data_IF_108649903392
#
_entry.id   IF_108649903392
#
_cell.length_a   1.000
_cell.length_b   1.000
_cell.length_c   1.000
_cell.angle_alpha   90.00
_cell.angle_beta   90.00
_cell.angle_gamma   90.00
#
_symmetry.space_group_name_H-M   'P 1'
#
loop_
_entity.id
_entity.type
_entity.pdbx_description
1 polymer ?
#
# COMPACT_ATOMS: atom_id res chain seq x y z
N UNK A 1 48.97 58.34 1.19
CA UNK A 1 49.83 56.91 1.77
C UNK A 1 48.58 56.19 1.45
N UNK A 2 47.51 56.16 0.85
CA UNK A 2 45.96 55.32 1.42
C UNK A 2 45.73 54.49 0.08
N UNK A 3 45.46 55.32 -1.01
CA UNK A 3 44.69 54.96 -2.24
C UNK A 3 45.63 53.53 -3.13
N UNK A 4 46.76 53.45 -2.80
CA UNK A 4 47.73 52.45 -4.23
C UNK A 4 47.44 51.21 -3.27
N UNK A 5 46.94 51.08 -1.93
CA UNK A 5 46.73 49.31 -1.21
C UNK A 5 45.10 49.01 -1.78
N UNK A 6 44.21 49.96 -2.15
CA UNK A 6 42.89 49.22 -2.48
C UNK A 6 42.65 49.11 -4.45
N UNK A 7 43.64 49.44 -4.78
CA UNK A 7 43.50 49.30 -5.95
C UNK A 7 43.98 47.69 -6.47
N UNK A 8 44.96 47.16 -5.60
CA UNK A 8 46.25 46.20 -5.42
C UNK A 8 44.82 44.90 -5.51
N UNK A 9 43.73 45.22 -4.54
CA UNK A 9 42.87 44.08 -3.88
C UNK A 9 41.93 43.73 -4.86
N UNK A 10 41.61 44.46 -5.22
CA UNK A 10 40.19 44.80 -5.99
C UNK A 10 40.68 43.74 -7.51
N UNK A 11 41.87 43.54 -7.73
CA UNK A 11 42.28 42.77 -9.21
C UNK A 11 42.71 41.37 -8.90
N UNK A 12 43.03 41.52 -7.18
CA UNK A 12 43.16 39.56 -7.10
C UNK A 12 41.60 39.06 -6.80
N UNK A 13 40.53 39.98 -6.37
CA UNK A 13 39.12 39.26 -6.41
C UNK A 13 38.66 38.55 -7.46
N UNK A 14 38.75 39.62 -8.30
CA UNK A 14 38.37 39.52 -10.11
C UNK A 14 38.77 38.43 -10.64
N UNK A 15 39.79 37.65 -10.03
CA UNK A 15 40.06 36.49 -11.13
C UNK A 15 40.15 35.13 -10.31
N UNK A 16 39.98 35.50 -8.84
CA UNK A 16 39.03 33.84 -8.80
C UNK A 16 37.63 33.57 -8.85
N UNK A 17 37.03 34.94 -8.72
CA UNK A 17 35.80 34.51 -9.44
C UNK A 17 35.26 33.78 -10.92
N UNK A 18 35.90 33.82 -11.94
CA UNK A 18 36.42 33.41 -13.31
C UNK A 18 36.39 31.51 -13.10
N UNK A 19 36.91 31.14 -12.17
CA UNK A 19 37.26 29.59 -12.01
C UNK A 19 36.17 28.66 -11.50
N UNK A 20 35.18 29.27 -10.95
CA UNK A 20 34.32 28.53 -10.61
C UNK A 20 33.11 28.11 -11.48
N UNK A 21 32.96 28.52 -12.41
CA UNK A 21 31.79 28.31 -13.67
C UNK A 21 31.95 27.08 -14.19
N UNK A 22 32.62 25.93 -14.07
CA UNK A 22 33.00 25.12 -14.84
C UNK A 22 32.28 23.28 -13.61
N UNK A 23 31.50 23.44 -12.82
CA UNK A 23 30.80 22.75 -12.41
C UNK A 23 29.85 21.76 -13.24
N UNK A 24 29.99 20.44 -13.76
CA UNK A 24 29.26 19.84 -14.42
C UNK A 24 28.43 18.66 -12.90
N UNK A 25 27.20 19.25 -13.02
CA UNK A 25 26.87 18.49 -11.91
C UNK A 25 26.34 17.34 -12.29
N UNK A 26 26.35 16.26 -11.28
CA UNK A 26 26.47 14.92 -11.54
C UNK A 26 25.53 14.21 -12.00
N UNK A 27 25.58 13.07 -12.96
CA UNK A 27 24.65 12.18 -13.39
C UNK A 27 23.60 12.44 -12.36
N UNK A 28 22.40 12.47 -12.66
CA UNK A 28 20.95 12.56 -11.87
C UNK A 28 20.60 10.86 -11.62
N UNK A 29 21.37 10.37 -11.15
CA UNK A 29 21.11 8.57 -11.23
C UNK A 29 19.45 8.87 -10.68
N UNK A 30 18.45 8.61 -11.48
CA UNK A 30 16.93 8.74 -11.65
C UNK A 30 16.56 7.00 -10.42
N UNK A 31 16.18 7.11 -9.29
CA UNK A 31 16.06 6.03 -8.25
C UNK A 31 14.79 4.94 -9.29
N UNK A 32 15.39 3.97 -9.13
CA UNK A 32 14.68 2.55 -10.06
C UNK A 32 13.28 2.77 -9.52
N UNK A 33 12.04 2.99 -10.73
CA UNK A 33 10.84 3.07 -10.49
C UNK A 33 10.51 1.04 -10.04
N UNK A 34 9.50 1.63 -9.10
CA UNK A 34 8.85 0.18 -9.10
C UNK A 34 7.76 -0.78 -9.95
N UNK A 35 8.19 -1.81 -10.56
CA UNK A 35 7.68 -2.17 -11.71
C UNK A 35 6.88 -3.37 -11.27
N UNK A 36 6.65 -3.49 -9.99
CA UNK A 36 5.89 -4.42 -9.42
C UNK A 36 4.34 -4.34 -9.84
N UNK A 37 3.42 -4.81 -10.69
CA UNK A 37 2.45 -4.89 -11.66
C UNK A 37 1.15 -5.41 -10.59
N UNK A 38 0.03 -4.39 -10.58
CA UNK A 38 -1.27 -4.83 -9.61
C UNK A 38 -1.37 -6.14 -9.24
N UNK A 39 -0.94 -7.11 -10.29
CA UNK A 39 -1.55 -8.34 -10.26
C UNK A 39 -0.46 -9.30 -8.81
N UNK A 40 0.53 -8.73 -9.85
CA UNK A 40 1.97 -9.08 -8.27
C UNK A 40 2.04 -8.94 -7.04
N UNK A 41 1.38 -7.63 -6.45
CA UNK A 41 0.91 -7.00 -5.56
C UNK A 41 -0.38 -7.72 -4.91
N UNK A 42 -1.42 -8.20 -5.48
CA UNK A 42 -2.31 -8.76 -5.54
C UNK A 42 -2.02 -10.17 -4.59
N UNK A 43 -1.28 -11.09 -5.60
CA UNK A 43 -0.52 -12.15 -4.90
C UNK A 43 0.01 -12.08 -3.62
N UNK A 44 1.05 -11.10 -3.34
CA UNK A 44 1.80 -10.41 -2.17
C UNK A 44 0.58 -10.57 -0.86
N UNK A 45 -0.51 -9.90 -1.39
CA UNK A 45 -1.33 -9.63 -0.36
C UNK A 45 -1.77 -11.49 -0.02
N UNK A 46 -2.07 -12.14 -0.78
CA UNK A 46 -2.54 -13.79 -0.63
C UNK A 46 -1.64 -14.54 0.03
N UNK A 47 -0.73 -13.91 -0.54
CA UNK A 47 1.02 -14.89 -0.18
C UNK A 47 1.02 -14.49 2.11
N UNK A 48 0.59 -12.90 2.29
CA UNK A 48 0.66 -12.87 3.29
C UNK A 48 -0.71 -13.07 4.11
N UNK A 49 -1.64 -13.32 3.88
CA UNK A 49 -2.72 -14.02 3.90
C UNK A 49 -2.89 -15.47 4.75
N UNK A 50 -1.40 -16.15 4.26
CA UNK A 50 -1.23 -17.90 4.53
C UNK A 50 -1.86 -18.47 4.39
N UNK A 51 -1.91 -20.22 4.68
CA UNK A 51 -2.89 -21.03 4.33
C UNK A 51 -3.74 -21.23 5.16
N UNK A 52 -5.10 -21.19 4.71
CA UNK A 52 -6.87 -21.40 5.60
C UNK A 52 -6.43 -22.75 6.28
N UNK A 53 -6.05 -23.65 6.55
CA UNK A 53 -5.98 -25.08 6.84
C UNK A 53 -5.47 -24.84 7.45
N UNK A 54 -4.90 -23.73 8.29
CA UNK A 54 -3.88 -24.06 9.77
C UNK A 54 -5.31 -23.30 10.51
N UNK A 55 -6.04 -22.64 10.27
CA UNK A 55 -7.13 -22.01 11.03
C UNK A 55 -8.66 -22.08 10.97
N UNK A 56 -9.41 -22.82 12.00
CA UNK A 56 -11.14 -22.31 11.49
C UNK A 56 -11.37 -21.13 10.98
N UNK A 57 -11.37 -20.72 10.56
CA UNK A 57 -11.94 -19.38 9.60
C UNK A 57 -13.58 -19.08 10.11
N UNK A 58 -14.09 -18.63 11.31
CA UNK A 58 -15.64 -18.82 11.66
C UNK A 58 -15.71 -17.23 11.01
N UNK A 59 -16.18 -17.38 9.84
CA UNK A 59 -17.03 -16.55 9.72
C UNK A 59 -18.50 -15.97 9.88
N UNK A 60 -18.82 -14.98 10.50
CA UNK A 60 -20.29 -14.86 11.01
C UNK A 60 -21.38 -14.61 9.79
N UNK A 61 -22.59 -15.44 10.35
CA UNK A 61 -23.43 -15.75 9.12
C UNK A 61 -23.99 -13.91 8.68
N UNK A 62 -23.69 -14.21 7.64
CA UNK A 62 -24.04 -12.72 6.77
C UNK A 62 -25.69 -12.79 6.48
N UNK A 63 -26.00 -11.76 5.95
CA UNK A 63 -27.04 -11.46 5.14
C UNK A 63 -26.74 -11.83 3.98
N UNK A 64 -27.48 -12.49 3.41
CA UNK A 64 -27.79 -13.76 2.10
C UNK A 64 -27.52 -12.41 0.94
N UNK A 65 -27.63 -11.98 0.75
CA UNK A 65 -27.60 -10.35 -0.35
C UNK A 65 -26.14 -10.33 -0.27
N UNK A 66 -25.71 -9.60 0.53
CA UNK A 66 -24.13 -9.28 0.80
C UNK A 66 -23.23 -10.57 0.27
N UNK A 67 -23.73 -11.37 0.69
CA UNK A 67 -22.90 -12.82 0.23
C UNK A 67 -23.12 -12.92 -1.29
N UNK A 68 -24.34 -13.09 -1.89
CA UNK A 68 -24.54 -13.22 -3.32
C UNK A 68 -23.55 -11.75 -3.98
N UNK A 69 -23.66 -10.87 -3.67
CA UNK A 69 -23.14 -9.64 -4.13
C UNK A 69 -21.07 -9.70 -4.44
N UNK A 70 -21.14 -10.38 -2.97
CA UNK A 70 -19.43 -10.74 -3.02
C UNK A 70 -19.36 -11.69 -3.66
N UNK A 71 -20.39 -12.68 -4.06
CA UNK A 71 -19.94 -13.83 -4.89
C UNK A 71 -20.04 -13.33 -6.50
N UNK A 72 -20.70 -12.45 -6.77
CA UNK A 72 -20.51 -11.65 -7.85
C UNK A 72 -19.49 -11.35 -8.42
N UNK A 73 -18.79 -10.54 -7.35
CA UNK A 73 -17.61 -9.61 -7.59
C UNK A 73 -16.20 -10.57 -7.41
N UNK A 74 -16.56 -11.53 -6.85
CA UNK A 74 -15.45 -12.33 -7.41
C UNK A 74 -15.08 -13.40 -8.57
N UNK A 75 -16.58 -13.32 -9.07
CA UNK A 75 -16.50 -14.20 -10.42
C UNK A 75 -15.94 -12.72 -11.56
N UNK A 76 -16.63 -11.79 -11.76
CA UNK A 76 -16.57 -10.41 -12.19
C UNK A 76 -14.84 -10.52 -11.99
N UNK A 77 -14.17 -10.24 -11.46
CA UNK A 77 -12.48 -10.24 -11.08
C UNK A 77 -11.94 -11.33 -11.16
N UNK A 78 -12.88 -12.58 -11.16
CA UNK A 78 -11.66 -13.88 -12.51
C UNK A 78 -11.81 -13.58 -13.74
N UNK A 79 -12.96 -13.12 -14.34
CA UNK A 79 -13.27 -12.31 -15.71
C UNK A 79 -12.73 -11.62 -15.87
N UNK A 80 -11.42 -10.73 -15.29
CA UNK A 80 -11.08 -9.47 -15.38
C UNK A 80 -12.07 -8.15 -15.54
N UNK A 81 -13.20 -8.06 -15.22
CA UNK A 81 -14.23 -6.93 -14.76
C UNK A 81 -14.38 -6.57 -13.60
N UNK A 82 -13.14 -5.76 -13.71
CA UNK A 82 -12.76 -5.13 -12.32
C UNK A 82 -13.69 -3.85 -11.70
N UNK A 83 -13.92 -3.15 -12.97
CA UNK A 83 -15.17 -1.59 -12.58
C UNK A 83 -17.00 -2.81 -12.31
N UNK A 84 -17.17 -3.73 -12.38
CA UNK A 84 -18.42 -4.53 -12.11
C UNK A 84 -18.28 -5.53 -11.05
N UNK A 85 -16.59 -6.16 -10.35
CA UNK A 85 -16.59 -6.48 -9.37
C UNK A 85 -16.44 -5.32 -8.11
N UNK A 86 -16.32 -4.00 -8.53
CA UNK A 86 -15.99 -3.00 -7.75
C UNK A 86 -17.32 -2.73 -7.40
N UNK A 87 -18.61 -2.40 -8.31
CA UNK A 87 -19.72 -1.67 -8.43
C UNK A 87 -20.39 -3.35 -7.52
N UNK A 88 -20.39 -4.14 -7.55
CA UNK A 88 -21.34 -5.13 -6.66
C UNK A 88 -20.95 -5.04 -5.11
N UNK A 89 -19.23 -4.71 -5.44
CA UNK A 89 -18.77 -4.47 -3.22
C UNK A 89 -19.30 -3.26 -3.22
N UNK A 90 -19.54 -2.80 -4.05
CA UNK A 90 -20.07 -1.36 -3.51
C UNK A 90 -21.74 -1.30 -3.33
N UNK A 91 -22.41 -1.99 -3.76
CA UNK A 91 -23.87 -2.36 -3.40
C UNK A 91 -23.67 -3.04 -1.93
N UNK A 92 -23.06 -4.07 -2.10
CA UNK A 92 -22.75 -4.81 -0.44
C UNK A 92 -22.23 -3.94 0.26
N UNK A 93 -21.75 -2.71 0.17
CA UNK A 93 -21.42 -1.80 1.43
C UNK A 93 -22.39 -0.83 1.21
N UNK A 94 -23.28 -0.51 0.18
CA UNK A 94 -24.75 0.43 0.92
C UNK A 94 -25.49 -0.17 1.87
N UNK A 95 -25.54 -1.75 1.37
CA UNK A 95 -26.27 -2.69 2.84
C UNK A 95 -26.13 -2.82 3.98
N UNK A 96 -24.37 -3.18 4.02
CA UNK A 96 -23.71 -3.43 5.24
C UNK A 96 -22.30 -2.72 5.16
N UNK A 97 -21.99 -1.12 5.65
CA UNK A 97 -21.19 -0.19 5.57
C UNK A 97 -19.98 -0.36 6.58
N UNK A 98 -19.99 -1.23 7.22
CA UNK A 98 -19.47 -1.83 8.25
C UNK A 98 -18.84 -3.36 8.45
N UNK A 99 -18.74 -4.15 6.86
CA UNK A 99 -18.56 -5.48 6.78
C UNK A 99 -17.21 -5.54 6.72
N UNK A 100 -16.22 -5.49 7.30
CA UNK A 100 -14.75 -5.63 7.22
C UNK A 100 -14.29 -6.64 5.83
N UNK A 101 -14.71 -7.80 6.00
CA UNK A 101 -14.37 -8.81 4.48
C UNK A 101 -14.97 -8.28 3.34
N UNK A 102 -16.13 -7.12 3.48
CA UNK A 102 -16.65 -6.61 2.02
C UNK A 102 -15.64 -5.47 2.07
N UNK A 103 -14.63 -4.54 2.76
CA UNK A 103 -14.26 -3.45 2.86
C UNK A 103 -12.75 -4.39 2.29
N UNK A 104 -12.39 -5.50 2.27
CA UNK A 104 -11.00 -5.78 2.48
C UNK A 104 -11.16 -6.31 0.80
N UNK A 105 -12.18 -7.00 0.11
CA UNK A 105 -12.37 -7.39 -1.41
C UNK A 105 -12.41 -6.22 -1.94
N UNK A 106 -13.24 -4.76 -1.65
CA UNK A 106 -12.72 -3.72 -2.26
C UNK A 106 -11.50 -3.56 -2.20
N UNK A 107 -11.14 -3.36 -1.19
CA UNK A 107 -9.76 -2.83 -1.40
C UNK A 107 -8.96 -3.57 -2.44
N UNK A 108 -8.85 -5.02 -2.32
CA UNK A 108 -8.17 -5.91 -3.62
C UNK A 108 -8.66 -5.79 -4.87
N UNK A 109 -9.74 -5.33 -4.91
CA UNK A 109 -10.38 -4.80 -6.21
C UNK A 109 -9.81 -3.49 -6.66
N UNK A 110 -9.62 -2.39 -5.80
CA UNK A 110 -8.85 -0.96 -5.99
C UNK A 110 -7.25 -1.18 -6.31
N UNK A 111 -6.87 -2.21 -5.55
CA UNK A 111 -5.44 -2.41 -5.72
C UNK A 111 -5.24 -3.12 -7.39
N UNK A 112 -6.15 -4.40 -7.66
CA UNK A 112 -5.94 -4.65 -8.79
C UNK A 112 -6.42 -3.41 -10.04
N UNK A 113 -7.50 -2.39 -9.97
CA UNK A 113 -7.24 -1.10 -10.41
C UNK A 113 -6.13 -0.31 -10.56
N UNK A 114 -5.45 -0.12 -10.02
CA UNK A 114 -4.05 0.52 -9.81
C UNK A 114 -4.23 2.26 -8.85
N UNK A 115 -5.67 1.47 -7.94
CA UNK A 115 -6.03 2.44 -7.18
C UNK A 115 -5.45 2.67 -5.81
N UNK A 116 -4.25 3.00 -5.44
CA UNK A 116 -3.82 3.01 -4.71
C UNK A 116 -4.29 3.36 -3.46
N UNK A 117 -4.93 4.36 -3.46
CA UNK A 117 -5.49 5.34 -2.70
C UNK A 117 -6.44 5.08 -1.84
N UNK A 118 -7.74 4.72 -3.10
CA UNK A 118 -8.78 4.02 -2.47
C UNK A 118 -8.40 2.23 -2.17
N UNK A 119 -7.59 1.93 -2.06
CA UNK A 119 -6.95 0.55 -1.59
C UNK A 119 -6.53 0.87 -0.36
N UNK A 120 -5.57 1.46 -0.09
CA UNK A 120 -5.36 1.68 1.71
C UNK A 120 -6.60 2.06 2.73
N UNK A 121 -7.61 3.54 1.66
CA UNK A 121 -8.65 4.00 2.71
C UNK A 121 -9.71 2.76 3.01
N UNK A 122 -10.12 1.43 2.11
CA UNK A 122 -10.95 0.85 2.34
C UNK A 122 -10.40 -0.55 3.20
N UNK A 123 -9.08 -1.13 3.31
CA UNK A 123 -7.84 -1.88 4.00
C UNK A 123 -7.92 -1.41 5.06
N UNK A 124 -7.41 0.18 5.43
CA UNK A 124 -7.15 0.91 6.91
C UNK A 124 -9.16 0.80 7.68
N UNK A 125 -10.00 1.32 6.85
CA UNK A 125 -11.66 0.82 7.71
C UNK A 125 -12.01 -0.71 8.14
N UNK A 126 -11.04 -1.54 7.06
CA UNK A 126 -11.19 -2.58 7.49
C UNK A 126 -10.13 -3.59 8.81
N UNK A 127 -9.38 -2.81 8.84
CA UNK A 127 -8.39 -2.72 10.15
C UNK A 127 -9.72 -2.50 11.44
N UNK A 128 -9.72 -1.53 10.93
CA UNK A 128 -10.45 -0.55 12.26
C UNK A 128 -11.82 -1.59 12.89
N UNK A 129 -12.54 -1.72 11.78
CA UNK A 129 -13.56 -2.72 12.04
C UNK A 129 -13.28 -4.02 12.24
N UNK A 130 -12.40 -4.85 12.16
CA UNK A 130 -12.43 -6.33 11.53
C UNK A 130 -11.25 -6.55 12.86
N UNK A 131 -11.51 -8.11 12.96
CA UNK A 131 -10.31 -8.86 13.86
C UNK A 131 -8.87 -8.73 13.75
N UNK A 132 -8.55 -8.40 14.63
CA UNK A 132 -7.08 -7.95 14.91
C UNK A 132 -5.96 -9.60 14.89
N UNK A 133 -6.43 -10.29 14.37
CA UNK A 133 -5.79 -11.76 14.47
C UNK A 133 -6.51 -12.51 13.17
N UNK A 134 -5.38 -13.58 12.92
CA UNK A 134 -5.93 -14.38 11.71
C UNK A 134 -5.45 -13.98 10.50
N UNK A 135 -6.61 -14.60 9.19
CA UNK A 135 -5.96 -14.08 7.58
C UNK A 135 -6.57 -13.19 7.35
N UNK A 136 -8.08 -12.79 8.01
CA UNK A 136 -8.29 -11.17 7.48
C UNK A 136 -7.32 -9.94 7.95
N UNK A 137 -6.62 -10.07 8.67
CA UNK A 137 -5.98 -9.22 9.68
C UNK A 137 -4.91 -8.95 8.63
N UNK A 138 -3.84 -10.34 8.77
CA UNK A 138 -2.91 -10.10 7.42
C UNK A 138 -3.02 -9.34 6.24
N UNK A 139 -4.61 -9.84 5.34
CA UNK A 139 -5.01 -9.72 4.49
C UNK A 139 -4.94 -7.69 4.60
N UNK A 140 -5.32 -7.35 5.33
CA UNK A 140 -5.65 -5.90 5.58
C UNK A 140 -4.62 -5.25 5.42
N UNK A 141 -3.02 -5.32 6.52
CA UNK A 141 -2.09 -4.97 6.88
C UNK A 141 -1.17 -5.11 5.35
N UNK A 142 -1.75 -6.12 4.56
CA UNK A 142 -0.82 -6.14 3.42
C UNK A 142 -1.38 -5.89 2.19
N UNK A 143 -1.95 -5.32 2.24
CA UNK A 143 -3.04 -4.40 1.10
C UNK A 143 -2.57 -3.10 1.39
N UNK A 144 -2.38 -2.13 2.99
CA UNK A 144 -2.13 -1.24 3.08
C UNK A 144 -0.17 -1.17 2.77
N UNK A 145 0.37 -2.15 3.18
CA UNK A 145 1.81 -2.24 2.88
C UNK A 145 1.98 -2.20 0.97
N UNK A 146 1.19 -2.77 0.39
CA UNK A 146 1.17 -2.77 -1.56
C UNK A 146 1.40 -1.96 -1.86
N UNK A 147 0.02 -0.71 -1.18
CA UNK A 147 -0.47 0.44 -1.41
C UNK A 147 0.75 1.63 -1.46
N UNK A 148 1.33 1.62 -0.09
CA UNK A 148 2.21 2.41 0.55
C UNK A 148 3.58 1.98 -0.53
N UNK A 149 4.09 0.65 -0.94
CA UNK A 149 5.04 0.39 -1.48
C UNK A 149 4.80 1.00 -2.99
N UNK A 150 3.46 0.79 -3.34
CA UNK A 150 3.13 1.42 -5.21
C UNK A 150 3.03 2.88 -5.53
N UNK A 151 3.10 3.52 -3.91
CA UNK A 151 2.87 4.65 -3.97
C UNK A 151 4.59 5.50 -3.35
N UNK A 152 5.95 4.15 -3.59
CA UNK A 152 7.08 4.63 -2.94
C UNK A 152 6.87 5.00 -1.62
N UNK A 153 6.23 5.32 -0.80
CA UNK A 153 6.11 5.05 0.73
C UNK A 153 6.77 4.41 1.39
N UNK A 154 8.31 3.70 1.18
CA UNK A 154 8.68 2.90 1.63
C UNK A 154 8.85 2.54 3.37
N UNK A 155 9.02 3.41 4.08
CA UNK A 155 8.89 3.87 5.57
C UNK A 155 7.25 3.37 6.17
N UNK A 156 6.42 3.90 5.15
CA UNK A 156 5.31 4.24 5.98
C UNK A 156 4.37 2.52 5.73
N UNK A 157 5.11 1.92 4.27
CA UNK A 157 5.04 0.70 4.29
C UNK A 157 5.42 -0.72 4.88
N UNK A 158 6.82 -0.25 5.72
CA UNK A 158 7.50 -1.21 6.57
C UNK A 158 6.74 -0.58 7.96
N UNK A 159 6.33 0.01 8.15
CA UNK A 159 5.33 0.23 9.02
C UNK A 159 4.12 -0.61 9.19
N UNK A 160 3.74 -0.54 7.83
CA UNK A 160 2.20 -1.63 8.03
C UNK A 160 2.99 -2.97 7.94
N UNK A 161 3.63 -4.03 7.20
CA UNK A 161 4.74 -4.84 7.20
C UNK A 161 4.50 -5.30 8.25
N UNK A 162 5.42 -4.71 9.41
CA UNK A 162 5.41 -4.98 11.07
C UNK A 162 4.15 -5.02 11.80
N UNK A 163 3.15 -4.68 11.58
CA UNK A 163 2.06 -4.98 11.74
C UNK A 163 1.37 -6.46 11.39
N UNK A 164 1.52 -7.06 10.74
CA UNK A 164 1.48 -8.50 10.33
C UNK A 164 1.89 -9.55 10.87
N UNK A 165 2.96 -9.11 12.50
CA UNK A 165 3.35 -9.81 13.25
C UNK A 165 2.09 -9.93 14.41
N UNK A 166 1.71 -8.91 14.56
CA UNK A 166 0.50 -8.75 15.39
C UNK A 166 -0.65 -9.33 15.10
N UNK A 167 -0.94 -9.63 13.91
CA UNK A 167 -2.11 -10.91 13.31
C UNK A 167 -1.88 -11.97 13.64
N UNK A 168 -0.79 -12.69 14.28
CA UNK A 168 -0.77 -13.83 14.61
C UNK A 168 -0.25 -14.43 16.19
N UNK A 169 -1.44 -14.98 16.33
CA UNK A 169 -1.65 -15.57 18.45
C UNK A 169 -0.71 -16.58 18.36
N UNK A 170 0.58 -16.14 19.16
CA UNK A 170 1.31 -18.00 19.30
C UNK A 170 -0.05 -18.88 20.01
N UNK A 171 0.50 -20.06 19.54
CA UNK A 171 -0.18 -20.90 19.67
C UNK A 171 -0.26 -21.66 21.40
N UNK A 172 -1.09 -21.95 22.33
CA UNK A 172 -0.99 -22.34 22.89
C UNK A 172 -0.15 -23.67 23.28
N UNK A 173 0.57 -24.03 24.11
CA UNK A 173 1.47 -24.85 23.95
C UNK A 173 0.87 -25.58 25.72
N UNK A 174 0.53 -26.51 25.27
CA UNK A 174 -0.50 -27.55 26.00
C UNK A 174 0.59 -28.43 26.37
N UNK A 175 1.33 -28.48 27.95
CA UNK A 175 2.53 -29.82 28.59
C UNK A 175 1.52 -30.89 28.53
#
# INVERSE_FOLDING_TARGET
MTTRFLIRSASLATLCLALAACVTPPPVVKAPVDTTTPAQRLAAVDAAAGNDDKELAVQPLRDSEVEDLRQAAQARRQANDLTGAAAALDQALAIMASDPSVLQDRAEVALLQGDWAAAETFARKSVELGSKTGPLCRRHWATIEQSRLARGEKENAASAHAQLEGCTVPGIMRY
#
